data_IF_292264741520
#
_entry.id   IF_292264741520
#
_cell.length_a   1.000
_cell.length_b   1.000
_cell.length_c   1.000
_cell.angle_alpha   90.00
_cell.angle_beta   90.00
_cell.angle_gamma   90.00
#
_symmetry.space_group_name_H-M   'P 1'
#
loop_
_entity.id
_entity.type
_entity.pdbx_description
1 polymer ?
#
# COMPACT_ATOMS: atom_id res chain seq x y z
N UNK A 1 -4.96 5.68 -39.22
CA UNK A 1 -6.35 5.96 -38.34
C UNK A 1 -6.18 5.94 -36.79
N UNK A 2 -6.13 7.04 -35.89
CA UNK A 2 -5.94 7.11 -34.49
C UNK A 2 -6.52 6.07 -33.83
N UNK A 3 -5.91 4.90 -33.26
CA UNK A 3 -6.28 4.15 -32.05
C UNK A 3 -6.95 4.45 -30.91
N UNK A 4 -8.19 4.73 -30.47
CA UNK A 4 -8.64 4.91 -29.24
C UNK A 4 -7.96 4.54 -28.20
N UNK A 5 -7.86 5.92 -27.02
CA UNK A 5 -7.07 5.94 -25.56
C UNK A 5 -8.34 5.65 -24.96
N UNK A 6 -7.85 3.88 -24.70
CA UNK A 6 -8.75 2.84 -23.70
C UNK A 6 -8.18 3.52 -22.53
N UNK A 7 -8.82 4.10 -21.68
CA UNK A 7 -9.15 4.84 -20.12
C UNK A 7 -8.19 3.27 -19.55
N UNK A 8 -7.13 2.92 -19.41
CA UNK A 8 -6.38 1.61 -18.09
C UNK A 8 -6.58 2.01 -16.97
N UNK A 9 -7.74 1.51 -15.63
CA UNK A 9 -7.90 1.73 -14.42
C UNK A 9 -7.00 1.13 -13.95
N UNK A 10 -5.68 1.41 -13.63
CA UNK A 10 -4.75 1.31 -12.14
C UNK A 10 -4.40 2.75 -12.07
N UNK A 11 -5.61 2.46 -10.86
CA UNK A 11 -5.51 3.49 -9.99
C UNK A 11 -6.32 5.07 -10.50
N UNK A 12 -7.36 4.74 -10.58
CA UNK A 12 -8.67 6.54 -9.98
C UNK A 12 -7.71 7.65 -10.03
N UNK A 13 -7.81 8.38 -11.58
CA UNK A 13 -7.63 9.81 -11.65
C UNK A 13 -8.55 10.57 -10.55
N UNK A 14 -8.77 11.27 -9.67
CA UNK A 14 -9.61 12.17 -8.92
C UNK A 14 -9.02 13.59 -9.64
N UNK A 15 -10.08 13.98 -10.37
CA UNK A 15 -10.56 15.75 -10.39
C UNK A 15 -11.20 15.51 -9.63
N UNK A 16 -11.92 16.59 -8.77
CA UNK A 16 -13.21 17.41 -8.73
C UNK A 16 -13.02 18.17 -9.60
N UNK A 17 -14.36 18.51 -10.27
CA UNK A 17 -14.54 19.47 -11.02
C UNK A 17 -15.98 19.73 -10.05
N UNK A 18 -15.94 21.15 -9.43
CA UNK A 18 -16.71 22.59 -8.70
C UNK A 18 -17.67 23.22 -10.11
N UNK A 19 -18.55 22.79 -10.10
CA UNK A 19 -19.35 23.62 -10.35
C UNK A 19 -20.58 22.96 -10.34
N UNK A 20 -21.81 23.58 -10.09
CA UNK A 20 -22.27 24.45 -9.55
C UNK A 20 -23.80 24.60 -9.64
N UNK A 21 -24.10 25.16 -8.33
CA UNK A 21 -25.46 25.99 -8.71
C UNK A 21 -26.32 24.62 -8.26
N UNK A 22 -27.06 25.06 -7.01
CA UNK A 22 -28.64 24.68 -6.96
C UNK A 22 -29.52 23.34 -6.29
N UNK A 23 -30.03 23.16 -5.12
CA UNK A 23 -31.25 22.73 -4.74
C UNK A 23 -30.84 23.35 -3.29
N UNK A 24 -31.76 24.63 -3.04
CA UNK A 24 -32.64 25.13 -1.55
C UNK A 24 -33.72 24.06 -0.97
N UNK A 25 -33.93 23.94 0.40
CA UNK A 25 -34.60 24.08 1.03
C UNK A 25 -35.70 22.69 1.13
N UNK A 26 -35.78 22.14 2.12
CA UNK A 26 -36.13 22.46 3.53
C UNK A 26 -36.27 20.81 4.20
N UNK A 27 -35.74 20.93 5.58
CA UNK A 27 -36.83 20.90 6.76
C UNK A 27 -35.76 21.00 8.06
N UNK A 28 -36.30 21.85 9.16
CA UNK A 28 -36.03 21.43 10.31
C UNK A 28 -36.25 20.51 11.29
N UNK A 29 -35.50 20.27 11.76
CA UNK A 29 -36.03 19.57 13.21
C UNK A 29 -34.69 19.77 14.12
N UNK A 30 -35.20 20.93 14.74
CA UNK A 30 -34.66 20.83 16.48
C UNK A 30 -35.21 20.03 17.62
N UNK A 31 -34.56 18.66 17.95
CA UNK A 31 -35.03 18.15 19.58
C UNK A 31 -33.98 18.09 19.97
N UNK A 32 -33.71 18.83 21.16
CA UNK A 32 -32.92 19.22 22.05
C UNK A 32 -33.22 17.15 22.61
N UNK A 33 -32.00 16.91 23.35
CA UNK A 33 -32.05 16.09 24.33
C UNK A 33 -30.72 16.42 25.07
N UNK A 34 -30.64 16.88 25.90
CA UNK A 34 -29.37 16.91 27.11
C UNK A 34 -29.27 15.85 27.90
N UNK A 35 -28.34 15.06 28.24
CA UNK A 35 -28.01 13.92 28.89
C UNK A 35 -27.03 14.04 29.51
N UNK A 36 -26.74 14.92 30.47
CA UNK A 36 -25.38 14.96 31.36
C UNK A 36 -25.35 13.24 31.95
N UNK A 37 -24.74 12.26 31.72
CA UNK A 37 -23.28 11.73 32.83
C UNK A 37 -21.94 12.06 33.07
N UNK A 38 -22.19 11.58 34.25
CA UNK A 38 -20.63 12.61 35.08
C UNK A 38 -19.66 11.23 34.57
N UNK A 39 -18.77 12.45 35.27
CA UNK A 39 -17.07 12.57 34.55
C UNK A 39 -16.74 11.03 35.50
N UNK A 40 -16.84 9.90 34.95
CA UNK A 40 -15.88 8.62 35.87
C UNK A 40 -14.82 8.70 35.79
N UNK A 41 -13.87 9.41 36.43
CA UNK A 41 -12.00 8.84 36.84
C UNK A 41 -11.90 7.71 36.60
N UNK A 42 -11.84 6.84 35.67
CA UNK A 42 -11.24 5.63 35.62
C UNK A 42 -9.61 6.07 35.08
N UNK A 43 -8.78 6.16 36.57
CA UNK A 43 -7.75 5.77 36.77
C UNK A 43 -7.37 4.15 36.49
N UNK A 44 -6.67 3.76 35.06
CA UNK A 44 -6.58 2.98 34.70
C UNK A 44 -5.05 3.40 34.46
N UNK A 45 -4.30 2.67 35.09
CA UNK A 45 -2.55 2.47 34.97
C UNK A 45 -2.27 1.49 33.68
N UNK A 46 -2.48 2.11 32.92
CA UNK A 46 -2.01 1.64 31.76
C UNK A 46 -0.33 1.97 31.40
N UNK A 47 0.34 0.70 32.28
CA UNK A 47 1.43 0.40 31.92
C UNK A 47 2.57 1.12 30.90
N UNK A 48 3.58 1.87 31.10
CA UNK A 48 4.46 2.46 30.30
C UNK A 48 5.14 1.10 29.77
N UNK A 49 4.52 0.39 28.76
CA UNK A 49 5.33 0.09 28.03
C UNK A 49 6.42 0.80 27.32
N UNK A 50 7.42 1.74 28.26
CA UNK A 50 8.45 2.01 27.66
C UNK A 50 8.95 1.20 26.41
N UNK A 51 8.34 1.26 25.27
CA UNK A 51 8.89 0.79 24.07
C UNK A 51 10.57 1.18 23.88
N UNK A 52 11.39 -0.08 24.41
CA UNK A 52 12.60 0.42 24.33
C UNK A 52 13.74 0.78 23.78
N UNK A 53 14.02 2.27 23.42
CA UNK A 53 14.45 2.63 22.12
C UNK A 53 15.81 1.99 21.90
N UNK A 54 15.19 1.42 20.07
CA UNK A 54 16.44 1.07 19.66
C UNK A 54 17.80 1.14 19.93
N UNK A 55 18.25 0.42 20.67
CA UNK A 55 19.93 0.58 20.71
C UNK A 55 20.58 1.06 19.50
N UNK A 56 21.73 1.75 19.32
CA UNK A 56 22.36 2.35 18.32
C UNK A 56 22.78 0.69 17.42
N UNK A 57 22.73 -0.42 17.61
CA UNK A 57 23.28 -2.09 17.21
C UNK A 57 22.15 -2.18 16.53
N UNK A 58 20.74 -2.19 16.64
CA UNK A 58 19.51 -2.84 16.83
C UNK A 58 19.38 -2.25 14.83
N UNK A 59 19.62 -0.37 14.37
CA UNK A 59 19.29 0.38 13.54
C UNK A 59 19.48 -1.18 12.14
N UNK A 60 20.62 -1.47 12.29
CA UNK A 60 21.54 -2.11 11.03
C UNK A 60 20.58 -2.98 10.44
N UNK A 61 20.19 -4.00 11.63
CA UNK A 61 19.75 -5.31 11.23
C UNK A 61 18.27 -5.17 11.34
N UNK A 62 17.88 -4.27 11.73
CA UNK A 62 16.46 -3.87 11.59
C UNK A 62 15.95 -3.43 10.14
N UNK A 63 16.99 -2.80 10.22
CA UNK A 63 16.95 -2.05 8.25
C UNK A 63 16.89 -2.98 7.22
N UNK A 64 17.95 -3.76 7.61
CA UNK A 64 18.86 -5.14 6.53
C UNK A 64 16.95 -6.26 6.23
N UNK A 65 16.48 -6.19 7.54
CA UNK A 65 15.20 -7.23 7.50
C UNK A 65 14.19 -6.85 6.76
N UNK A 66 13.90 -5.37 6.86
CA UNK A 66 13.13 -4.86 6.54
C UNK A 66 13.26 -4.46 4.98
N UNK A 67 14.46 -4.55 4.71
CA UNK A 67 14.85 -4.54 3.37
C UNK A 67 15.36 -5.38 2.64
N UNK A 68 14.49 -6.91 2.90
CA UNK A 68 14.54 -7.68 2.60
C UNK A 68 13.46 -8.39 2.97
N UNK A 69 12.44 -8.01 3.85
CA UNK A 69 10.82 -8.08 3.33
C UNK A 69 10.58 -7.39 2.12
N UNK A 70 10.61 -6.29 1.85
CA UNK A 70 9.99 -5.63 0.82
C UNK A 70 10.67 -6.33 -0.57
N UNK A 71 11.91 -6.37 -0.62
CA UNK A 71 12.41 -7.17 -2.07
C UNK A 71 11.33 -8.80 -2.14
N UNK A 72 11.52 -8.64 -0.67
CA UNK A 72 10.56 -10.26 -1.17
C UNK A 72 9.15 -10.42 -1.32
N UNK A 73 9.06 -9.16 -0.92
CA UNK A 73 7.14 -8.81 -1.21
C UNK A 73 7.65 -8.43 -2.84
N UNK A 74 8.30 -7.63 -3.57
CA UNK A 74 8.25 -7.58 -4.79
C UNK A 74 8.63 -9.09 -5.60
N UNK A 75 9.56 -9.78 -5.22
CA UNK A 75 10.17 -11.03 -6.72
C UNK A 75 9.01 -12.00 -5.80
N UNK A 76 7.86 -12.28 -4.87
CA UNK A 76 6.54 -13.24 -4.46
C UNK A 76 5.92 -12.69 -5.64
N UNK A 77 5.38 -11.55 -6.25
CA UNK A 77 5.03 -11.05 -7.37
C UNK A 77 4.89 -11.90 -8.61
N UNK A 78 6.42 -12.62 -8.37
CA UNK A 78 6.23 -13.45 -9.44
C UNK A 78 6.02 -15.33 -9.86
N UNK A 79 5.04 -15.17 -8.46
CA UNK A 79 5.39 -16.54 -7.72
C UNK A 79 3.50 -16.54 -8.64
N UNK A 80 2.95 -17.91 -9.13
CA UNK A 80 1.42 -17.94 -9.24
C UNK A 80 0.68 -18.27 -8.13
N UNK A 81 1.43 -18.17 -6.95
CA UNK A 81 0.29 -18.23 -5.49
C UNK A 81 -0.12 -16.91 -5.17
N UNK A 82 -1.51 -15.73 -4.85
CA UNK A 82 -1.55 -14.89 -4.66
C UNK A 82 -1.12 -14.60 -3.11
N UNK A 83 -0.98 -15.89 -2.37
CA UNK A 83 -1.09 -15.73 -0.67
C UNK A 83 0.50 -15.82 -0.51
N UNK A 84 1.29 -16.23 -1.49
CA UNK A 84 2.65 -16.12 -1.05
C UNK A 84 3.09 -14.41 -1.17
N UNK A 85 2.49 -13.87 -1.84
CA UNK A 85 2.96 -12.54 -1.82
C UNK A 85 2.38 -11.84 -0.85
N UNK A 86 0.72 -11.83 -0.34
CA UNK A 86 -0.07 -12.05 0.60
C UNK A 86 0.53 -11.80 1.80
N UNK A 87 1.98 -13.07 2.54
CA UNK A 87 2.39 -13.21 4.00
C UNK A 87 3.10 -11.97 3.91
N UNK A 88 3.42 -11.26 3.46
CA UNK A 88 4.25 -10.23 4.07
C UNK A 88 3.31 -9.24 4.55
N UNK A 89 2.11 -9.03 4.23
CA UNK A 89 1.31 -8.04 4.04
C UNK A 89 0.09 -8.20 5.86
N UNK A 90 0.37 -6.95 6.76
CA UNK A 90 -0.66 -6.88 8.04
C UNK A 90 -1.87 -7.31 7.65
N UNK A 91 -2.66 -7.17 8.65
CA UNK A 91 -4.09 -7.95 8.95
C UNK A 91 -4.71 -6.98 8.64
N UNK A 92 -4.20 -5.15 8.51
CA UNK A 92 -4.90 -4.67 7.58
C UNK A 92 -3.95 -3.79 6.85
N UNK A 93 -4.20 -3.49 5.92
CA UNK A 93 -3.26 -2.37 5.03
C UNK A 93 -3.80 -1.47 3.56
N UNK A 94 -2.87 -0.52 3.85
CA UNK A 94 -3.64 0.20 2.78
C UNK A 94 -2.72 0.39 1.33
N UNK A 95 -3.80 -0.78 0.74
CA UNK A 95 -3.20 -1.19 -0.65
C UNK A 95 -3.61 -0.62 -1.53
N UNK A 96 -3.10 0.23 -2.70
CA UNK A 96 -3.15 0.67 -3.92
C UNK A 96 -4.49 2.06 -3.31
N UNK A 97 -4.21 2.54 -2.47
CA UNK A 97 -5.23 3.64 -2.57
C UNK A 97 -6.36 3.24 -1.62
N UNK A 98 -6.68 1.96 -0.84
CA UNK A 98 -7.32 1.60 -0.56
C UNK A 98 -7.75 0.92 0.49
N UNK A 99 -7.91 1.49 1.78
CA UNK A 99 -7.97 0.77 2.99
C UNK A 99 -8.33 -1.10 3.01
N UNK A 100 -7.71 -2.06 2.99
CA UNK A 100 -7.94 -3.25 2.63
C UNK A 100 -7.66 -4.16 4.33
N UNK A 101 -8.37 -5.00 4.51
CA UNK A 101 -8.11 -6.28 5.16
C UNK A 101 -7.23 -7.38 4.42
N UNK A 102 -6.30 -8.18 4.69
CA UNK A 102 -5.86 -8.99 4.34
C UNK A 102 -6.17 -9.88 3.21
N UNK A 103 -7.43 -10.62 3.68
CA UNK A 103 -8.05 -11.11 2.36
C UNK A 103 -8.38 -10.61 1.89
N UNK A 104 -8.70 -9.29 1.73
CA UNK A 104 -9.12 -8.52 0.82
C UNK A 104 -8.16 -7.64 -0.64
N UNK A 105 -6.51 -7.54 -0.06
CA UNK A 105 -5.95 -7.50 -0.36
C UNK A 105 -5.44 -8.50 -1.43
N UNK A 106 -5.04 -10.17 -0.65
CA UNK A 106 -4.59 -11.40 -1.27
C UNK A 106 -5.79 -11.41 -2.36
N UNK A 107 -7.03 -11.09 -2.44
CA UNK A 107 -7.88 -11.17 -3.12
C UNK A 107 -7.65 -9.56 -4.60
N UNK A 108 -7.23 -9.00 -4.54
CA UNK A 108 -6.77 -7.85 -5.26
C UNK A 108 -5.74 -8.54 -6.06
N UNK A 109 -4.85 -9.25 -5.33
CA UNK A 109 -2.99 -9.48 -5.91
C UNK A 109 -3.56 -10.59 -6.84
N UNK A 110 -5.00 -12.09 -6.62
CA UNK A 110 -5.29 -12.58 -7.11
C UNK A 110 -5.78 -12.30 -8.59
N UNK A 111 -6.79 -10.66 -8.18
CA UNK A 111 -7.50 -10.13 -9.90
C UNK A 111 -6.09 -9.82 -10.60
N UNK A 112 -5.14 -8.81 -10.04
CA UNK A 112 -4.09 -8.85 -11.04
C UNK A 112 -2.96 -10.37 -11.16
N UNK A 113 -3.27 -11.28 -10.73
CA UNK A 113 -2.79 -12.38 -11.51
C UNK A 113 -3.18 -12.99 -12.63
N UNK A 114 -4.39 -12.76 -12.25
CA UNK A 114 -5.51 -13.90 -13.64
C UNK A 114 -5.42 -12.64 -14.90
N UNK A 115 -5.08 -11.49 -14.62
CA UNK A 115 -5.19 -10.33 -15.68
C UNK A 115 -3.80 -10.52 -16.51
N UNK A 116 -2.59 -11.06 -15.80
CA UNK A 116 -0.95 -11.13 -16.04
C UNK A 116 -0.53 -12.20 -15.44
N UNK A 117 -1.37 -13.51 -16.47
CA UNK A 117 -0.42 -14.88 -15.62
C UNK A 117 1.20 -15.11 -15.00
N UNK A 118 1.85 -14.90 -16.47
CA UNK A 118 3.30 -14.10 -16.47
C UNK A 118 3.68 -12.82 -15.63
N UNK A 119 4.54 -13.04 -15.04
CA UNK A 119 4.95 -11.56 -14.41
C UNK A 119 6.72 -11.93 -13.70
N UNK A 120 7.50 -10.81 -14.18
CA UNK A 120 8.85 -10.64 -14.04
C UNK A 120 9.10 -9.56 -13.20
N UNK A 121 9.81 -9.06 -12.30
CA UNK A 121 10.27 -8.19 -11.70
C UNK A 121 11.81 -8.25 -11.50
N UNK A 122 12.65 -7.13 -11.90
CA UNK A 122 13.74 -6.80 -11.72
C UNK A 122 14.20 -5.38 -10.86
N UNK A 123 14.73 -5.65 -9.66
CA UNK A 123 15.30 -4.55 -8.61
C UNK A 123 16.32 -3.74 -9.45
N UNK A 124 16.23 -2.59 -9.77
CA UNK A 124 17.01 -1.68 -10.67
C UNK A 124 18.14 -0.71 -9.69
N UNK A 125 17.18 -0.32 -8.46
CA UNK A 125 18.07 0.56 -7.76
C UNK A 125 18.19 -0.17 -6.24
N UNK A 126 18.92 0.60 -5.23
CA UNK A 126 19.01 0.23 -3.84
C UNK A 126 17.55 0.55 -3.10
N UNK A 127 17.35 -0.15 -2.35
CA UNK A 127 15.80 -0.03 -1.97
C UNK A 127 16.31 1.63 -0.33
N UNK A 128 15.57 2.41 -0.46
CA UNK A 128 15.42 3.40 0.11
C UNK A 128 14.64 2.84 1.54
N UNK A 129 15.27 2.98 2.57
CA UNK A 129 14.53 3.20 3.70
C UNK A 129 14.37 4.24 4.90
N UNK A 130 13.75 4.78 5.20
CA UNK A 130 13.72 5.75 6.07
C UNK A 130 12.40 5.77 7.63
N UNK A 131 13.05 6.12 8.48
CA UNK A 131 11.87 5.71 9.54
C UNK A 131 11.36 6.99 9.68
N UNK A 132 10.16 6.82 9.89
CA UNK A 132 8.79 7.49 9.83
C UNK A 132 8.87 8.42 11.77
N UNK A 133 9.44 10.25 11.41
CA UNK A 133 9.37 10.51 12.67
C UNK A 133 7.83 10.51 13.40
N UNK A 134 8.48 10.27 15.20
CA UNK A 134 7.58 10.02 15.67
C UNK A 134 6.17 9.22 15.49
N UNK A 135 6.48 7.63 15.00
CA UNK A 135 6.07 6.71 15.06
C UNK A 135 7.13 5.58 14.57
N UNK A 136 7.19 5.03 16.18
CA UNK A 136 8.39 3.97 16.57
C UNK A 136 7.86 2.78 15.72
N UNK A 137 9.52 2.11 15.11
CA UNK A 137 8.98 0.90 14.01
C UNK A 137 8.23 1.00 13.04
N UNK A 138 7.89 2.23 12.58
CA UNK A 138 6.77 2.34 11.40
C UNK A 138 8.50 3.24 10.55
N UNK A 139 8.16 2.81 9.00
CA UNK A 139 9.32 2.90 7.95
C UNK A 139 9.00 3.40 6.88
N UNK A 140 9.04 3.90 6.10
CA UNK A 140 8.69 4.24 4.50
C UNK A 140 9.95 3.51 3.50
N UNK A 141 9.62 2.77 3.28
CA UNK A 141 10.26 1.79 1.77
C UNK A 141 10.31 2.28 0.89
N UNK A 142 11.13 2.46 -0.43
CA UNK A 142 10.74 2.93 -1.61
C UNK A 142 11.91 2.35 -2.65
N UNK A 143 11.55 1.25 -3.64
CA UNK A 143 12.03 0.57 -4.51
C UNK A 143 11.64 0.61 -5.59
N UNK A 144 12.23 1.23 -7.30
CA UNK A 144 12.23 1.32 -8.03
C UNK A 144 12.40 -0.18 -8.86
N UNK A 145 11.96 -0.67 -9.64
CA UNK A 145 11.99 -2.08 -10.16
C UNK A 145 11.68 -1.89 -11.59
N UNK A 146 12.46 -2.73 -12.75
CA UNK A 146 11.79 -2.67 -13.77
C UNK A 146 10.55 -4.56 -13.88
N UNK A 147 10.01 -3.96 -14.72
CA UNK A 147 8.34 -5.46 -14.65
C UNK A 147 8.16 -5.68 -15.92
N UNK A 148 7.86 -6.87 -16.49
CA UNK A 148 7.50 -7.34 -17.61
C UNK A 148 6.51 -8.47 -17.35
N UNK A 149 4.99 -8.02 -17.74
CA UNK A 149 3.98 -8.76 -17.94
C UNK A 149 3.86 -9.29 -18.99
N UNK A 150 2.97 -10.34 -18.96
CA UNK A 150 2.46 -11.33 -20.42
C UNK A 150 1.44 -11.83 -20.13
N UNK A 151 0.47 -11.57 -21.01
CA UNK A 151 -0.73 -12.64 -21.39
C UNK A 151 -1.21 -12.62 -22.71
N UNK A 152 -0.59 -14.25 -23.23
CA UNK A 152 -1.20 -14.23 -24.93
C UNK A 152 0.02 -13.07 -25.26
N UNK A 153 -1.07 -12.76 -26.77
CA UNK A 153 -0.68 -11.47 -27.52
C UNK A 153 -0.35 -10.26 -26.93
N UNK A 154 -1.00 -10.28 -25.22
CA UNK A 154 -0.67 -9.10 -24.40
C UNK A 154 0.68 -9.01 -23.90
N UNK A 155 1.30 -7.89 -23.86
CA UNK A 155 2.38 -7.30 -23.49
C UNK A 155 2.35 -6.11 -22.83
N UNK A 156 2.78 -6.19 -21.05
CA UNK A 156 3.19 -4.75 -20.64
C UNK A 156 4.65 -4.96 -19.76
N UNK A 157 5.28 -3.76 -20.35
CA UNK A 157 6.34 -3.69 -19.89
C UNK A 157 6.55 -2.79 -19.37
N UNK A 158 8.03 -1.96 -17.94
CA UNK A 158 8.29 -0.83 -17.72
C UNK A 158 8.86 -0.42 -16.32
N UNK A 159 9.06 0.55 -16.06
CA UNK A 159 9.30 0.92 -14.23
C UNK A 159 8.51 1.21 -13.54
N UNK A 160 8.24 0.82 -12.30
CA UNK A 160 7.82 0.92 -11.57
C UNK A 160 8.52 1.48 -9.93
N UNK A 161 7.85 2.70 -9.55
CA UNK A 161 8.62 2.71 -8.32
C UNK A 161 7.35 2.27 -7.28
N UNK A 162 7.87 1.47 -6.29
CA UNK A 162 6.69 1.10 -5.46
C UNK A 162 7.55 1.86 -3.99
N UNK A 163 6.40 2.20 -2.87
CA UNK A 163 6.61 2.78 -1.54
C UNK A 163 5.74 2.00 -0.97
N UNK A 164 6.56 1.36 0.27
CA UNK A 164 5.85 0.65 1.27
C UNK A 164 6.04 1.61 2.59
N UNK A 165 4.85 1.39 3.22
CA UNK A 165 5.28 1.66 5.06
C UNK A 165 4.83 -0.01 5.46
N UNK A 166 5.85 -0.29 6.41
CA UNK A 166 6.58 -1.09 7.27
C UNK A 166 6.54 -0.84 8.67
N UNK A 167 5.97 -2.23 9.16
CA UNK A 167 5.66 -2.11 10.50
C UNK A 167 6.67 -3.26 11.44
N UNK A 168 7.72 -2.85 12.10
CA UNK A 168 8.70 -4.01 12.43
C UNK A 168 8.24 -3.47 14.20
N UNK A 169 7.97 -4.97 14.79
CA UNK A 169 7.50 -4.88 16.26
C UNK A 169 7.85 -6.19 17.09
N UNK A 170 7.25 -6.46 17.99
CA UNK A 170 7.99 -7.87 18.45
C UNK A 170 7.14 -8.81 17.94
N UNK A 171 6.04 -8.54 16.93
CA UNK A 171 5.49 -10.01 16.27
C UNK A 171 6.45 -9.81 14.88
N UNK A 172 7.00 -9.22 14.73
CA UNK A 172 7.86 -9.20 13.47
C UNK A 172 7.69 -8.07 12.51
N UNK A 173 8.32 -8.38 10.98
CA UNK A 173 7.97 -7.26 10.34
C UNK A 173 6.92 -7.74 9.19
N UNK A 174 5.98 -6.49 8.88
CA UNK A 174 4.86 -6.46 8.02
C UNK A 174 4.42 -5.42 7.14
N UNK A 175 4.06 -5.27 6.07
CA UNK A 175 3.84 -4.24 4.73
C UNK A 175 2.41 -3.70 5.50
N UNK A 176 2.10 -2.44 5.92
CA UNK A 176 0.99 -1.87 6.46
C UNK A 176 0.41 -1.19 5.39
N UNK A 177 1.58 -0.78 4.67
CA UNK A 177 0.78 0.09 3.18
C UNK A 177 1.66 0.03 1.99
N UNK A 178 1.13 -0.14 0.87
CA UNK A 178 1.68 -0.05 -0.38
C UNK A 178 0.71 0.92 -1.43
N UNK A 179 1.61 1.66 -2.22
CA UNK A 179 1.38 2.10 -3.00
C UNK A 179 2.97 2.11 -4.23
N UNK A 180 1.96 2.17 -5.35
CA UNK A 180 3.14 2.08 -6.70
C UNK A 180 2.53 3.05 -8.08
N UNK A 181 3.27 3.43 -8.41
CA UNK A 181 3.68 4.56 -9.39
C UNK A 181 4.42 4.24 -10.51
N UNK A 182 3.84 4.22 -11.71
CA UNK A 182 4.79 3.71 -13.23
C UNK A 182 5.74 5.26 -13.19
N UNK A 183 6.65 4.93 -14.01
CA UNK A 183 7.69 5.98 -13.76
C UNK A 183 7.19 6.70 -15.22
N UNK A 184 7.19 7.42 -15.07
CA UNK A 184 6.62 8.34 -16.60
C UNK A 184 7.09 8.02 -17.61
N UNK A 185 6.76 7.54 -18.79
CA UNK A 185 7.43 7.24 -20.39
C UNK A 185 7.86 6.21 -20.57
N UNK A 186 8.49 5.16 -18.97
CA UNK A 186 8.76 4.08 -19.28
C UNK A 186 7.98 2.69 -19.68
N UNK A 187 6.42 2.91 -19.38
CA UNK A 187 5.63 1.62 -20.04
C UNK A 187 5.11 1.82 -21.70
N UNK A 188 5.57 0.70 -21.92
CA UNK A 188 5.65 0.12 -23.31
C UNK A 188 4.17 -0.91 -23.08
N UNK A 189 3.26 -1.01 -23.58
CA UNK A 189 1.99 -1.67 -23.95
C UNK A 189 1.98 -2.76 -25.61
N UNK A 190 2.07 -3.58 -25.56
CA UNK A 190 1.56 -4.24 -27.15
C UNK A 190 0.80 -5.33 -27.34
N UNK A 191 -0.01 -5.19 -27.78
CA UNK A 191 -0.88 -6.49 -28.53
C UNK A 191 -0.72 -6.81 -30.19
N UNK A 192 -0.81 -8.18 -30.42
CA UNK A 192 -0.45 -8.58 -31.52
C UNK A 192 -1.73 -9.04 -32.12
#
# INVERSE_FOLDING_TARGET
MPIGHKDFLFLDRRRPWISGAEFRCVLLFSVLLTSLYPLAAAETEAGHHRTKQPSVLEKPAVASELAHVVAAFITAGEQNDPAVRGKYLGSKVFYYGHARTHNQAVKAIAALYRRWPQRQFALTESLDLFEIPNHRGIYRATAVYDYKFENGDEHLSGKSKMTCVVEHDGLGTRIIGVDEKLLNGSTDYHSE
#
